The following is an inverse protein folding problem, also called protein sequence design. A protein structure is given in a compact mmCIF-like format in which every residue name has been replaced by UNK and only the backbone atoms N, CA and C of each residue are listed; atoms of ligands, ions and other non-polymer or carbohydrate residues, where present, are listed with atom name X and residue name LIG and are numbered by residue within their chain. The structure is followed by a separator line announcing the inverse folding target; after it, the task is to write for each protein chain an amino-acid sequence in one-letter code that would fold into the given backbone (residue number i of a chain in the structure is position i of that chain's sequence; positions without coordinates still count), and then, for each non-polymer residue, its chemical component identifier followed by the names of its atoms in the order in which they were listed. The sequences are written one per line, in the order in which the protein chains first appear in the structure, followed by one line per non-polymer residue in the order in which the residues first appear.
data_IF_512968347722
#
_entry.id   IF_512968347722
#
_cell.length_a   1.000
_cell.length_b   1.000
_cell.length_c   1.000
_cell.angle_alpha   90.00
_cell.angle_beta   90.00
_cell.angle_gamma   90.00
#
_symmetry.space_group_name_H-M   'P 1'
#
loop_
_entity.id
_entity.type
_entity.pdbx_description
1 polymer ?
#
# COMPACT_ATOMS: atom_id res chain seq x y z
N UNK A 1 5.63 13.24 -9.56
CA UNK A 1 6.33 13.77 -8.02
C UNK A 1 5.47 14.36 -6.36
N UNK A 2 5.21 13.34 -5.73
CA UNK A 2 4.29 13.61 -4.90
C UNK A 2 5.00 15.03 -3.66
N UNK A 3 4.64 16.20 -4.72
CA UNK A 3 4.49 17.34 -3.03
C UNK A 3 3.62 16.58 -1.56
N UNK A 4 4.10 15.86 -1.08
CA UNK A 4 3.57 15.80 0.04
C UNK A 4 3.42 17.20 1.19
N UNK A 5 2.65 17.75 0.71
CA UNK A 5 2.23 19.14 1.40
C UNK A 5 2.43 18.66 3.30
N UNK A 6 3.56 19.14 3.29
CA UNK A 6 4.07 19.10 4.77
C UNK A 6 3.31 20.43 5.28
N UNK A 7 2.50 20.41 5.61
CA UNK A 7 1.66 21.14 6.44
C UNK A 7 2.33 21.67 8.39
N UNK A 8 2.76 22.57 8.49
CA UNK A 8 3.96 23.08 9.84
C UNK A 8 2.65 23.52 10.59
N UNK A 9 2.25 23.35 11.99
CA UNK A 9 1.31 23.88 12.89
C UNK A 9 1.74 24.49 13.73
N UNK A 10 2.35 26.02 13.88
CA UNK A 10 2.09 26.59 15.42
C UNK A 10 1.79 25.85 16.27
N UNK A 11 2.69 25.65 17.41
CA UNK A 11 1.79 24.81 18.80
C UNK A 11 0.56 25.54 19.24
N UNK A 12 -0.09 27.09 19.35
CA UNK A 12 -1.35 27.20 18.88
C UNK A 12 -2.49 26.42 18.09
N UNK A 13 -1.97 26.71 17.07
CA UNK A 13 -2.79 25.67 15.65
C UNK A 13 -2.88 24.26 16.12
N UNK A 14 -2.04 23.95 16.63
CA UNK A 14 -2.06 22.60 16.82
C UNK A 14 -2.56 21.85 17.85
N UNK A 15 -2.39 22.77 18.82
CA UNK A 15 -2.76 22.24 20.48
C UNK A 15 -4.56 22.60 20.01
N UNK A 16 -5.05 23.63 18.91
CA UNK A 16 -6.64 23.28 18.61
C UNK A 16 -6.47 21.99 17.89
N UNK A 17 -6.29 21.74 17.13
CA UNK A 17 -6.37 20.64 16.32
C UNK A 17 -6.54 18.64 17.03
N UNK A 18 -5.82 19.23 18.28
CA UNK A 18 -5.95 18.01 19.08
C UNK A 18 -6.92 18.35 20.50
N UNK A 19 -7.25 19.48 20.41
CA UNK A 19 -8.51 19.76 21.02
C UNK A 19 -7.07 19.68 22.74
N UNK A 20 -6.31 20.09 22.82
CA UNK A 20 -5.96 20.08 23.97
C UNK A 20 -4.85 21.76 24.10
N UNK A 21 -4.31 22.11 25.64
CA UNK A 21 -3.76 23.20 25.68
C UNK A 21 -1.89 23.21 24.75
N UNK A 22 -1.88 24.64 25.09
CA UNK A 22 -0.36 24.39 24.33
C UNK A 22 0.40 24.21 25.48
N UNK A 23 -0.04 24.56 26.87
CA UNK A 23 1.02 23.75 28.16
C UNK A 23 1.11 22.19 28.10
N UNK A 24 0.06 21.82 27.57
CA UNK A 24 -0.16 20.29 27.33
C UNK A 24 0.72 19.36 26.74
N UNK A 25 0.71 20.24 25.38
CA UNK A 25 2.39 20.33 23.95
C UNK A 25 3.47 20.13 24.81
N UNK A 26 3.42 21.37 25.38
CA UNK A 26 4.69 21.49 26.09
C UNK A 26 5.13 20.70 26.92
N UNK A 27 4.27 20.14 27.91
CA UNK A 27 4.27 18.91 29.21
C UNK A 27 4.88 17.91 28.34
N UNK A 28 4.33 17.76 26.92
CA UNK A 28 4.46 16.19 26.31
C UNK A 28 5.79 16.55 25.39
N UNK A 29 6.37 17.50 24.77
CA UNK A 29 7.65 17.56 24.62
C UNK A 29 8.49 17.25 25.64
N UNK A 30 8.49 17.63 26.65
CA UNK A 30 9.53 17.33 27.62
C UNK A 30 9.18 15.97 28.28
N UNK A 31 8.20 15.58 28.22
CA UNK A 31 8.15 13.81 28.83
C UNK A 31 8.12 13.09 27.31
N UNK A 32 8.25 13.67 26.63
CA UNK A 32 8.64 13.19 25.27
C UNK A 32 8.10 11.78 24.33
N UNK A 33 6.37 12.49 24.69
CA UNK A 33 5.32 11.69 24.40
C UNK A 33 4.83 12.14 23.40
N UNK A 34 5.22 13.50 22.96
CA UNK A 34 5.09 14.52 21.67
C UNK A 34 6.45 15.24 21.32
N UNK A 35 7.30 14.92 20.62
CA UNK A 35 7.89 16.06 20.37
C UNK A 35 8.00 16.79 19.51
N UNK A 36 8.28 18.09 19.66
CA UNK A 36 7.95 19.35 18.90
C UNK A 36 9.52 19.54 17.93
N UNK A 37 9.44 19.57 16.70
CA UNK A 37 10.42 19.95 15.75
C UNK A 37 10.25 21.41 16.14
N UNK A 38 11.63 21.92 15.68
CA UNK A 38 12.65 23.29 16.04
C UNK A 38 13.37 23.82 15.13
N UNK A 39 12.62 24.88 14.76
CA UNK A 39 13.17 25.74 13.40
C UNK A 39 14.65 26.06 14.25
N UNK A 40 15.38 26.30 13.35
CA UNK A 40 16.68 26.65 13.63
C UNK A 40 16.72 28.18 14.95
N UNK A 41 15.84 28.86 14.34
CA UNK A 41 15.89 29.69 16.10
C UNK A 41 15.31 29.19 17.32
N UNK A 42 15.19 27.99 17.50
CA UNK A 42 14.58 27.11 18.42
C UNK A 42 13.12 27.74 18.89
N UNK A 43 12.28 27.69 17.64
CA UNK A 43 11.07 27.72 17.80
C UNK A 43 10.33 26.75 17.43
N UNK A 44 9.21 26.28 18.04
CA UNK A 44 8.71 24.68 18.25
C UNK A 44 7.66 24.97 16.71
N UNK A 45 7.42 23.94 16.35
CA UNK A 45 6.18 23.43 15.48
C UNK A 45 6.13 22.13 15.34
N UNK A 46 4.83 21.83 14.97
CA UNK A 46 4.24 19.89 14.67
C UNK A 46 3.73 20.09 13.40
N UNK A 47 4.08 18.57 13.06
CA UNK A 47 3.76 18.13 11.47
C UNK A 47 2.25 17.90 11.43
N UNK A 48 1.20 17.46 9.91
CA UNK A 48 0.30 16.55 10.22
C UNK A 48 0.58 15.45 9.93
N UNK A 49 1.76 14.90 9.76
CA UNK A 49 1.95 13.38 10.13
C UNK A 49 2.11 13.09 11.72
N UNK A 50 2.50 14.44 12.68
CA UNK A 50 2.67 13.67 14.04
C UNK A 50 1.23 13.81 14.61
N UNK A 51 0.04 14.92 13.68
CA UNK A 51 -0.99 14.48 14.25
C UNK A 51 -1.49 13.52 13.73
N UNK A 52 -0.99 12.59 12.48
CA UNK A 52 -2.32 11.13 12.19
C UNK A 52 -1.06 10.35 13.33
N UNK A 53 -0.10 10.33 13.40
CA UNK A 53 0.56 9.69 14.11
C UNK A 53 0.16 9.86 15.73
N UNK A 54 -0.17 10.38 16.66
CA UNK A 54 -0.81 10.26 17.72
C UNK A 54 -2.10 10.21 17.82
N UNK A 55 -2.81 10.50 17.03
CA UNK A 55 -4.29 9.91 16.51
C UNK A 55 -4.67 8.47 16.12
N UNK A 56 -3.47 7.81 16.37
CA UNK A 56 -2.94 6.73 15.71
C UNK A 56 -3.52 5.71 14.15
N UNK A 57 -3.44 6.90 13.45
CA UNK A 57 -3.76 6.87 12.03
C UNK A 57 -2.90 7.14 11.17
N UNK A 58 -1.40 6.67 12.02
CA UNK A 58 -0.08 6.45 11.42
C UNK A 58 -0.72 5.72 10.03
N UNK A 59 -0.02 6.17 9.01
CA UNK A 59 0.21 5.67 7.69
C UNK A 59 1.86 5.02 7.94
N UNK A 60 1.68 3.94 8.85
CA UNK A 60 2.98 3.22 8.68
C UNK A 60 3.16 3.10 7.13
N UNK A 61 4.16 3.70 6.43
CA UNK A 61 4.16 3.78 5.07
C UNK A 61 3.87 2.00 4.36
N UNK A 62 2.49 1.52 3.93
CA UNK A 62 2.52 0.47 3.84
C UNK A 62 3.55 -0.02 3.11
N UNK A 63 4.10 -1.19 3.90
CA UNK A 63 5.59 -1.63 3.13
C UNK A 63 5.38 -3.15 2.13
N UNK A 64 3.72 -3.15 2.24
CA UNK A 64 2.74 -4.35 1.56
C UNK A 64 3.17 -3.82 -0.13
N UNK A 65 3.66 -4.80 -1.15
CA UNK A 65 3.42 -4.56 -2.44
C UNK A 65 2.19 -4.77 -3.21
N UNK A 66 2.34 -3.85 -4.25
CA UNK A 66 1.76 -3.83 -4.98
C UNK A 66 1.83 -4.87 -6.07
N UNK A 67 0.75 -5.80 -6.79
CA UNK A 67 1.60 -6.95 -7.67
C UNK A 67 0.49 -6.98 -9.04
N UNK A 68 1.25 -7.05 -10.00
CA UNK A 68 0.68 -7.46 -11.22
C UNK A 68 1.06 -9.21 -11.48
N UNK A 69 -0.76 -9.74 -11.51
CA UNK A 69 -0.58 -11.26 -12.01
C UNK A 69 -0.80 -11.38 -13.08
N UNK A 70 0.11 -12.15 -14.84
CA UNK A 70 -0.24 -12.29 -15.32
C UNK A 70 -0.38 -13.94 -16.03
N UNK A 71 -0.88 -14.20 -16.51
CA UNK A 71 -0.84 -15.90 -16.81
C UNK A 71 -1.47 -15.83 -18.10
N UNK A 72 -0.61 -16.91 -18.92
CA UNK A 72 -1.36 -17.85 -20.15
C UNK A 72 -0.95 -19.06 -19.95
N UNK A 73 -2.02 -20.37 -20.60
CA UNK A 73 -1.61 -21.53 -20.87
C UNK A 73 -0.36 -22.09 -21.09
N UNK A 74 0.38 -21.15 -21.98
CA UNK A 74 1.63 -22.23 -22.32
C UNK A 74 2.49 -21.17 -23.20
N UNK A 75 3.89 -21.46 -22.88
CA UNK A 75 4.82 -20.42 -23.48
C UNK A 75 5.12 -20.14 -24.88
N UNK A 76 4.24 -20.72 -25.97
CA UNK A 76 3.82 -20.37 -27.30
C UNK A 76 2.70 -18.84 -27.16
N UNK A 77 2.33 -18.88 -26.20
CA UNK A 77 1.15 -17.34 -25.65
C UNK A 77 2.29 -16.42 -25.45
N UNK A 78 3.80 -16.32 -24.89
CA UNK A 78 4.60 -15.14 -24.52
C UNK A 78 4.39 -14.00 -25.12
N UNK A 79 3.64 -13.57 -26.37
CA UNK A 79 3.47 -12.13 -26.87
C UNK A 79 2.39 -11.68 -26.13
N UNK A 80 0.85 -12.62 -25.86
CA UNK A 80 -0.02 -12.18 -25.14
C UNK A 80 -0.10 -12.10 -23.62
N UNK A 81 1.32 -12.74 -23.25
CA UNK A 81 1.18 -12.36 -21.56
C UNK A 81 1.86 -11.45 -21.84
N UNK A 82 3.22 -10.78 -22.31
CA UNK A 82 3.74 -9.59 -22.28
C UNK A 82 2.54 -8.32 -22.80
N UNK A 83 1.52 -8.51 -23.65
CA UNK A 83 0.70 -7.55 -23.87
C UNK A 83 -0.38 -7.17 -22.32
N UNK A 84 -0.57 -8.30 -21.76
CA UNK A 84 -1.03 -8.10 -20.33
C UNK A 84 -0.40 -7.54 -19.51
N UNK A 85 0.90 -7.48 -19.54
CA UNK A 85 1.84 -6.99 -18.46
C UNK A 85 1.56 -5.75 -18.89
N UNK A 86 1.63 -5.19 -20.10
CA UNK A 86 1.95 -3.91 -20.25
C UNK A 86 0.55 -3.17 -20.54
N UNK A 87 -0.14 -3.48 -20.68
CA UNK A 87 -1.47 -3.10 -20.56
C UNK A 87 -2.16 -2.81 -18.93
N UNK A 88 -1.62 -4.02 -18.02
CA UNK A 88 -1.89 -3.48 -16.53
C UNK A 88 -0.88 -2.57 -16.05
N UNK A 89 0.39 -2.21 -16.62
CA UNK A 89 1.41 -1.44 -16.13
C UNK A 89 0.63 -0.03 -16.51
N UNK A 90 0.69 0.11 -17.68
CA UNK A 90 -0.30 1.65 -18.06
C UNK A 90 -1.50 1.67 -17.52
N UNK A 91 -2.27 0.55 -17.43
CA UNK A 91 -3.21 0.91 -15.95
C UNK A 91 -3.38 1.29 -15.15
N UNK A 92 -2.30 0.68 -13.98
CA UNK A 92 -1.72 0.78 -12.79
C UNK A 92 -0.97 2.31 -12.53
N UNK A 93 -0.14 2.68 -13.57
CA UNK A 93 0.92 4.06 -14.07
C UNK A 93 -0.67 5.22 -13.85
N UNK A 94 -1.38 4.70 -15.04
CA UNK A 94 -2.54 5.77 -15.12
C UNK A 94 -3.20 6.16 -13.81
N UNK A 95 -3.73 5.26 -12.86
CA UNK A 95 -4.35 5.48 -11.30
C UNK A 95 -3.23 6.23 -10.48
N UNK A 96 -1.93 6.41 -10.97
CA UNK A 96 -0.61 6.82 -9.79
C UNK A 96 -0.51 5.68 -9.00
N UNK A 97 -0.60 4.48 -9.07
CA UNK A 97 -0.17 3.76 -8.12
C UNK A 97 1.54 2.56 -8.67
N UNK A 98 2.34 2.65 -7.91
CA UNK A 98 3.57 2.29 -8.13
C UNK A 98 3.42 0.88 -8.07
N UNK A 99 3.91 0.00 -9.13
CA UNK A 99 3.94 -2.15 -9.14
C UNK A 99 5.37 -2.14 -8.55
N UNK A 100 5.45 -2.65 -7.41
CA UNK A 100 6.59 -3.50 -6.72
C UNK A 100 7.05 -4.94 -7.44
N UNK A 101 6.14 -5.57 -8.30
CA UNK A 101 6.48 -6.97 -8.79
C UNK A 101 5.35 -7.28 -9.93
N UNK A 102 6.07 -7.65 -10.82
CA UNK A 102 5.04 -8.29 -11.94
C UNK A 102 5.73 -9.89 -11.58
N UNK A 103 4.45 -10.36 -11.58
CA UNK A 103 4.30 -12.78 -11.59
C UNK A 103 4.19 -12.59 -13.17
N UNK A 104 4.80 -13.08 -14.20
CA UNK A 104 4.51 -13.94 -15.18
C UNK A 104 4.16 -15.28 -15.15
N UNK A 105 3.52 -15.95 -15.44
CA UNK A 105 3.04 -17.10 -15.08
C UNK A 105 3.14 -18.30 -16.62
N UNK A 106 3.20 -19.08 -16.45
CA UNK A 106 2.46 -20.31 -17.74
C UNK A 106 2.04 -21.37 -17.01
N UNK A 107 0.92 -21.35 -17.35
CA UNK A 107 0.07 -22.45 -16.80
C UNK A 107 -1.70 -22.05 -16.53
N UNK A 108 -1.97 -23.42 -16.66
CA UNK A 108 -3.63 -23.35 -16.71
C UNK A 108 -4.19 -22.96 -15.30
N UNK A 109 -5.46 -21.90 -16.09
CA UNK A 109 -6.13 -21.64 -14.84
C UNK A 109 -6.97 -22.44 -14.07
N UNK A 110 -7.25 -23.62 -14.09
CA UNK A 110 -7.91 -25.14 -13.50
C UNK A 110 -6.26 -25.71 -12.82
N UNK A 111 -5.29 -25.25 -13.09
CA UNK A 111 -4.23 -25.73 -12.14
C UNK A 111 -3.93 -24.83 -11.06
N UNK A 112 -3.90 -25.16 -9.95
CA UNK A 112 -4.36 -25.03 -8.86
C UNK A 112 -2.92 -24.97 -8.16
N UNK A 113 -1.39 -25.75 -8.90
CA UNK A 113 -0.44 -26.24 -8.13
C UNK A 113 0.36 -25.38 -8.86
N UNK A 114 -0.16 -24.19 -9.38
CA UNK A 114 0.88 -23.16 -10.29
C UNK A 114 1.82 -22.55 -9.11
N UNK A 115 3.45 -22.51 -9.27
CA UNK A 115 3.82 -22.36 -8.26
C UNK A 115 4.12 -21.10 -8.28
N UNK A 116 3.76 -20.33 -8.80
CA UNK A 116 4.17 -18.33 -8.96
C UNK A 116 3.06 -17.80 -8.04
N UNK A 117 1.65 -18.59 -8.76
CA UNK A 117 0.37 -18.10 -8.24
C UNK A 117 0.43 -18.31 -6.37
N UNK A 118 0.87 -19.96 -6.39
CA UNK A 118 1.15 -20.36 -4.47
C UNK A 118 1.82 -19.86 -3.62
N UNK A 119 3.03 -19.11 -4.29
CA UNK A 119 3.62 -18.47 -3.48
C UNK A 119 3.13 -16.84 -3.61
N UNK A 120 2.43 -16.28 -4.26
CA UNK A 120 1.68 -15.36 -4.61
C UNK A 120 0.67 -15.11 -3.61
N UNK A 121 -0.32 -16.60 -3.03
CA UNK A 121 -1.27 -16.33 -2.09
C UNK A 121 -0.22 -16.70 -0.54
N UNK A 122 0.93 -17.03 0.02
CA UNK A 122 1.52 -17.42 0.60
C UNK A 122 1.73 -15.72 1.21
N UNK A 123 2.56 -15.40 0.42
CA UNK A 123 2.73 -13.65 0.76
C UNK A 123 1.63 -13.43 1.04
N UNK A 124 0.22 -13.48 0.31
CA UNK A 124 -1.21 -13.06 1.37
C UNK A 124 -1.16 -12.85 2.17
N UNK A 125 -1.09 -14.21 3.04
CA UNK A 125 -1.55 -14.60 4.03
C UNK A 125 -0.10 -14.17 4.97
N UNK A 126 1.12 -13.99 4.58
CA UNK A 126 1.57 -13.53 5.65
C UNK A 126 1.75 -11.51 5.56
N UNK A 127 1.03 -11.02 5.10
CA UNK A 127 0.14 -10.25 5.13
C UNK A 127 1.64 -9.24 4.07
N UNK A 128 2.06 -9.07 3.27
CA UNK A 128 3.52 -8.54 2.50
C UNK A 128 2.25 -8.02 1.38
N UNK A 129 1.27 -8.38 0.90
CA UNK A 129 0.55 -7.82 -0.52
C UNK A 129 -0.25 -6.60 0.27
N UNK A 130 -0.48 -6.03 -0.31
CA UNK A 130 -1.52 -4.78 -0.86
C UNK A 130 -2.41 -5.03 -1.22
N UNK A 131 -2.33 -5.39 -2.39
CA UNK A 131 -3.01 -5.11 -3.84
C UNK A 131 -2.14 -5.90 -5.40
N UNK A 132 -3.55 -6.68 -5.45
CA UNK A 132 -3.07 -7.64 -6.93
C UNK A 132 -3.75 -7.22 -8.05
N UNK A 133 -3.17 -6.88 -9.12
CA UNK A 133 -3.75 -6.75 -9.93
C UNK A 133 -3.53 -7.86 -12.03
N UNK A 134 -4.99 -8.13 -12.23
CA UNK A 134 -5.13 -8.52 -13.24
C UNK A 134 -5.95 -8.44 -13.69
N UNK A 135 -5.66 -8.94 -15.10
CA UNK A 135 -6.19 -8.06 -16.71
C UNK A 135 -7.96 -8.47 -16.37
N UNK A 136 -7.78 -10.00 -16.33
CA UNK A 136 -9.79 -10.44 -16.66
C UNK A 136 -9.18 -11.57 -14.51
N UNK A 137 -10.27 -11.89 -14.48
CA UNK A 137 -10.47 -13.03 -13.25
C UNK A 137 -10.24 -13.86 -13.57
N UNK A 138 -10.11 -14.81 -14.48
CA UNK A 138 -9.85 -16.35 -14.86
C UNK A 138 -8.04 -16.24 -15.34
N UNK A 139 -7.81 -14.99 -15.39
CA UNK A 139 -6.13 -15.45 -15.41
C UNK A 139 -5.94 -15.09 -13.98
N UNK A 140 -6.31 -14.47 -12.43
CA UNK A 140 -5.91 -15.85 -11.79
C UNK A 140 -6.06 -16.64 -11.29
N UNK A 141 -7.66 -17.35 -11.65
CA UNK A 141 -8.01 -18.56 -11.58
C UNK A 141 -9.46 -18.72 -12.74
N UNK A 142 -9.52 -19.75 -12.92
CA UNK A 142 -10.83 -20.05 -13.95
C UNK A 142 -11.92 -20.44 -13.21
N UNK A 143 -12.14 -20.98 -11.84
CA UNK A 143 -13.05 -21.40 -11.26
C UNK A 143 -12.94 -20.67 -10.03
N UNK A 144 -13.77 -20.47 -9.32
CA UNK A 144 -14.01 -19.98 -7.64
C UNK A 144 -13.52 -19.15 -7.64
N UNK A 145 -13.14 -17.81 -8.39
CA UNK A 145 -12.49 -16.30 -8.21
C UNK A 145 -13.33 -15.67 -7.02
N UNK A 146 -14.71 -15.74 -6.46
CA UNK A 146 -15.19 -15.23 -5.83
C UNK A 146 -14.60 -15.60 -4.23
N UNK A 147 -14.10 -16.72 -4.42
CA UNK A 147 -13.61 -17.26 -3.02
C UNK A 147 -11.93 -17.39 -2.70
N UNK A 148 -11.55 -16.68 -3.88
CA UNK A 148 -10.13 -16.28 -3.65
C UNK A 148 -9.88 -14.38 -3.56
N UNK A 149 -11.24 -13.95 -4.15
CA UNK A 149 -11.91 -12.78 -4.05
C UNK A 149 -11.97 -12.22 -2.01
N UNK A 150 -12.70 -13.03 -1.89
CA UNK A 150 -13.38 -13.22 0.12
C UNK A 150 -11.36 -13.74 0.58
N UNK A 151 -11.13 -14.68 0.30
CA UNK A 151 -9.87 -14.51 0.85
C UNK A 151 -9.01 -13.35 0.96
N UNK A 152 -8.37 -12.70 0.18
CA UNK A 152 -7.74 -11.57 -0.25
C UNK A 152 -8.67 -10.44 0.76
N UNK A 153 -9.62 -10.50 0.47
CA UNK A 153 -10.30 -9.88 1.33
C UNK A 153 -9.80 -9.54 2.69
N UNK A 154 -9.95 -10.91 3.35
CA UNK A 154 -9.64 -11.27 4.99
C UNK A 154 -8.35 -10.76 5.15
N UNK A 155 -7.42 -10.66 4.15
CA UNK A 155 -5.61 -9.73 4.33
C UNK A 155 -5.92 -8.30 4.15
N UNK A 156 -6.81 -7.51 3.77
CA UNK A 156 -6.70 -6.20 3.35
C UNK A 156 -6.23 -6.43 1.81
N UNK A 157 -6.02 -6.99 0.81
CA UNK A 157 -5.70 -6.80 0.33
C UNK A 157 -6.79 -6.65 -1.54
#
# INVERSE_FOLDING_TARGET
MNTSNITNYKPKEFAELLNVTVKTLQRWDREKILIANRTPTNRRYYTYDQYLQFKGISKEADSRKVVIYARVSTKNQSDDLENQVDFLQQYVNAKGVIVDDVIREYGSGLNYNRKKWNQLLSEVMENKVKMIFVSHKDRFVRFGFEWFENFCNKFNV
#
